data_IF_272227935316
#
_entry.id   IF_272227935316
#
_cell.length_a   1.000
_cell.length_b   1.000
_cell.length_c   1.000
_cell.angle_alpha   90.00
_cell.angle_beta   90.00
_cell.angle_gamma   90.00
#
_symmetry.space_group_name_H-M   'P 1'
#
loop_
_entity.id
_entity.type
_entity.pdbx_description
1 polymer ?
#
# COMPACT_ATOMS: atom_id res chain seq x y z
N UNK A 1 -8.63 -7.82 -6.54
CA UNK A 1 -7.92 -6.87 -5.37
C UNK A 1 -9.10 -6.38 -4.93
N UNK A 2 -9.19 -6.16 -3.07
CA UNK A 2 -10.45 -6.09 -2.29
C UNK A 2 -9.95 -4.53 -1.83
N UNK A 3 -10.51 -4.34 -1.07
CA UNK A 3 -10.50 -2.92 -0.47
C UNK A 3 -11.03 -3.44 1.06
N UNK A 4 -9.89 -2.46 1.84
CA UNK A 4 -9.87 -3.07 3.60
C UNK A 4 -9.85 -1.16 3.71
N UNK A 5 -10.71 -1.16 5.22
CA UNK A 5 -10.87 0.24 5.46
C UNK A 5 -11.48 0.25 6.99
N UNK A 6 -9.91 0.45 7.51
CA UNK A 6 -10.38 0.70 8.93
C UNK A 6 -11.34 2.31 9.61
N UNK A 7 -11.69 3.16 8.56
CA UNK A 7 -13.00 3.70 8.32
C UNK A 7 -14.34 3.55 8.90
N UNK A 8 -14.58 2.16 7.61
CA UNK A 8 -16.03 1.55 7.52
C UNK A 8 -16.25 0.50 8.75
N UNK A 9 -15.00 -0.21 9.35
CA UNK A 9 -15.25 -1.40 10.00
C UNK A 9 -13.88 -1.36 11.23
N UNK A 10 -14.68 -2.04 12.43
CA UNK A 10 -13.75 -2.41 13.51
C UNK A 10 -12.30 -3.40 13.47
N UNK A 11 -11.31 -3.21 14.27
CA UNK A 11 -10.74 -3.97 13.84
C UNK A 11 -10.73 -5.38 13.47
N UNK A 12 -11.65 -6.03 14.28
CA UNK A 12 -12.08 -7.64 13.99
C UNK A 12 -12.28 -8.01 12.95
N UNK A 13 -13.04 -7.17 12.35
CA UNK A 13 -13.82 -7.35 10.91
C UNK A 13 -12.63 -6.87 9.99
N UNK A 14 -12.01 -5.96 10.05
CA UNK A 14 -10.95 -5.58 9.21
C UNK A 14 -9.64 -7.03 8.62
N UNK A 15 -9.75 -7.33 10.41
CA UNK A 15 -8.33 -8.81 10.13
C UNK A 15 -9.40 -9.49 9.74
N UNK A 16 -10.60 -9.74 9.86
CA UNK A 16 -11.30 -10.95 9.19
C UNK A 16 -11.32 -10.79 7.54
N UNK A 17 -12.03 -9.69 7.14
CA UNK A 17 -11.83 -9.73 5.30
C UNK A 17 -10.54 -9.72 5.01
N UNK A 18 -9.21 -8.87 5.79
CA UNK A 18 -8.24 -9.88 5.10
C UNK A 18 -7.75 -11.17 5.28
N UNK A 19 -7.92 -11.90 6.37
CA UNK A 19 -7.58 -13.24 6.32
C UNK A 19 -8.13 -14.02 5.18
N UNK A 20 -9.58 -13.57 5.22
CA UNK A 20 -10.32 -14.24 4.29
C UNK A 20 -9.94 -14.69 2.38
N UNK A 21 -9.93 -13.16 2.11
CA UNK A 21 -8.89 -12.84 1.38
C UNK A 21 -7.47 -13.05 0.55
N UNK A 22 -6.82 -13.55 1.88
CA UNK A 22 -5.54 -13.69 1.73
C UNK A 22 -5.63 -15.40 1.61
N UNK A 23 -6.77 -16.60 2.22
CA UNK A 23 -6.38 -17.63 2.48
C UNK A 23 -5.69 -18.48 0.91
N UNK A 24 -5.91 -17.91 -0.13
CA UNK A 24 -5.34 -19.03 -1.19
C UNK A 24 -4.28 -17.87 -1.58
N UNK A 25 -3.19 -17.17 -1.06
CA UNK A 25 -2.41 -16.35 -1.68
C UNK A 25 -1.25 -16.69 -0.89
N UNK A 26 -0.08 -16.70 -1.68
CA UNK A 26 1.33 -16.90 -1.04
C UNK A 26 1.60 -15.63 -0.31
N UNK A 27 1.28 -14.40 -1.20
CA UNK A 27 1.67 -12.88 -0.52
C UNK A 27 0.44 -12.23 -0.76
N UNK A 28 0.23 -11.35 0.34
CA UNK A 28 -0.73 -10.24 0.31
C UNK A 28 -0.03 -8.76 0.35
N UNK A 29 0.01 -7.87 -0.85
CA UNK A 29 -0.16 -6.57 -0.74
C UNK A 29 -1.02 -5.29 -0.44
N UNK A 30 -0.83 -4.62 0.41
CA UNK A 30 -1.95 -3.45 1.07
C UNK A 30 -1.12 -2.34 -0.09
N UNK A 31 -1.94 -1.52 -0.47
CA UNK A 31 -1.42 -0.19 -1.13
C UNK A 31 -2.51 0.87 -0.22
N UNK A 32 -0.98 1.71 0.70
CA UNK A 32 -1.53 2.82 1.45
C UNK A 32 -1.92 4.15 -0.07
N UNK A 33 -3.26 4.54 0.36
CA UNK A 33 -3.85 4.94 -0.48
C UNK A 33 -3.13 7.22 -0.79
N UNK A 34 -3.13 7.24 0.67
CA UNK A 34 -2.53 9.01 0.62
C UNK A 34 -0.83 8.80 1.57
N UNK A 35 -0.69 10.11 2.27
CA UNK A 35 -0.04 9.94 2.88
C UNK A 35 0.33 8.79 3.85
N UNK A 36 1.21 8.26 4.09
CA UNK A 36 1.14 6.97 5.05
C UNK A 36 0.44 7.19 6.73
N UNK A 37 0.62 8.69 6.95
CA UNK A 37 -0.08 8.59 8.23
C UNK A 37 -1.16 9.98 8.15
N UNK A 38 -1.78 10.00 7.18
CA UNK A 38 -2.86 10.80 6.57
C UNK A 38 -4.12 10.21 6.48
N UNK A 39 -4.93 10.39 8.16
CA UNK A 39 -6.21 9.54 8.48
C UNK A 39 -7.23 10.29 8.56
N UNK A 40 -8.45 10.62 8.57
CA UNK A 40 -9.65 11.08 8.33
C UNK A 40 -9.06 12.86 8.92
N UNK A 41 -9.93 13.43 8.24
CA UNK A 41 -10.14 15.29 8.69
C UNK A 41 -8.49 15.46 8.31
N UNK A 42 -7.24 14.61 8.11
CA UNK A 42 -6.21 15.09 7.76
C UNK A 42 -5.35 15.87 9.22
N UNK A 43 -6.13 15.85 10.35
CA UNK A 43 -5.71 15.51 11.75
C UNK A 43 -5.11 14.53 12.29
N UNK A 44 -5.91 13.48 12.03
CA UNK A 44 -5.59 11.87 12.71
C UNK A 44 -5.01 11.10 12.04
N UNK A 45 -4.76 9.76 12.95
CA UNK A 45 -4.05 8.83 12.35
C UNK A 45 -5.25 7.68 11.97
N UNK A 46 -6.37 7.91 12.68
CA UNK A 46 -7.47 7.10 11.96
C UNK A 46 -7.56 6.70 10.43
N UNK A 47 -7.78 5.55 10.56
CA UNK A 47 -8.18 5.02 9.01
C UNK A 47 -6.80 5.23 8.08
N UNK A 48 -5.85 6.04 8.35
CA UNK A 48 -4.77 5.88 7.65
C UNK A 48 -4.15 4.72 6.83
N UNK A 49 -3.06 4.50 6.44
CA UNK A 49 -2.00 3.10 6.13
C UNK A 49 -1.46 2.48 7.18
N UNK A 50 -0.84 3.23 8.18
CA UNK A 50 -0.52 3.63 9.51
C UNK A 50 -1.52 2.05 10.78
N UNK A 51 -2.62 3.47 10.34
CA UNK A 51 -3.81 2.36 11.13
C UNK A 51 -4.16 1.13 10.73
N UNK A 52 -4.38 0.63 9.17
CA UNK A 52 -4.45 -0.72 8.94
C UNK A 52 -3.32 -1.40 9.05
N UNK A 53 -2.10 -1.34 8.87
CA UNK A 53 -0.86 -1.65 9.02
C UNK A 53 -0.42 -1.86 10.43
N UNK A 54 -1.64 -1.15 11.57
CA UNK A 54 -0.97 -1.36 13.18
C UNK A 54 -2.17 -2.34 13.12
N UNK A 55 -3.34 -2.39 12.59
CA UNK A 55 -4.17 -3.41 13.04
C UNK A 55 -4.39 -4.95 12.32
N UNK A 56 -3.23 -5.41 11.38
CA UNK A 56 -2.58 -5.89 10.52
C UNK A 56 -1.51 -7.05 11.01
N UNK A 57 -0.70 -5.97 11.63
CA UNK A 57 0.71 -6.44 12.21
C UNK A 57 1.46 -6.26 11.06
N UNK A 58 0.92 -5.65 10.06
CA UNK A 58 1.72 -5.69 8.32
C UNK A 58 3.41 -5.08 8.50
N UNK A 59 4.32 -5.55 7.94
CA UNK A 59 5.18 -4.82 8.22
C UNK A 59 5.31 -4.02 6.42
N UNK A 60 5.39 -2.51 7.26
CA UNK A 60 5.46 -1.66 5.94
C UNK A 60 6.89 -1.17 5.58
N UNK A 61 6.68 -1.12 4.08
CA UNK A 61 7.51 -0.63 3.29
C UNK A 61 7.33 0.77 2.60
N UNK A 62 8.19 1.77 3.15
CA UNK A 62 7.68 3.10 3.08
C UNK A 62 8.35 3.75 1.69
N UNK A 63 7.68 4.31 0.89
CA UNK A 63 8.08 4.83 -0.89
C UNK A 63 8.32 6.12 -0.64
N UNK A 64 9.42 6.31 -0.66
CA UNK A 64 9.58 8.00 -0.74
C UNK A 64 10.11 8.74 -1.93
N UNK A 65 9.27 9.73 -1.94
CA UNK A 65 9.99 10.53 -3.32
C UNK A 65 11.69 11.45 -3.25
N UNK A 66 12.63 10.88 -3.50
CA UNK A 66 13.55 11.09 -3.72
C UNK A 66 14.21 12.47 -4.17
N UNK A 67 13.64 12.50 -5.02
CA UNK A 67 13.75 13.78 -6.04
C UNK A 67 14.45 15.28 -5.57
N UNK A 68 15.92 15.16 -6.08
CA UNK A 68 16.52 16.24 -5.10
C UNK A 68 16.68 16.51 -3.79
N UNK A 69 16.63 15.26 -3.26
CA UNK A 69 16.83 14.99 -1.87
C UNK A 69 18.55 13.83 -1.75
N UNK A 70 19.28 14.59 -0.98
CA UNK A 70 20.19 13.76 -0.08
C UNK A 70 20.45 13.60 0.98
N UNK A 71 21.27 14.21 2.03
CA UNK A 71 21.41 13.78 3.57
C UNK A 71 20.33 13.76 4.11
N UNK A 72 19.15 14.92 3.59
CA UNK A 72 17.90 15.28 4.42
C UNK A 72 16.81 14.24 3.79
N UNK A 73 16.88 13.46 2.98
CA UNK A 73 16.50 12.16 2.67
C UNK A 73 16.55 11.14 3.95
N UNK A 74 17.66 11.07 4.61
CA UNK A 74 18.05 10.40 5.59
C UNK A 74 16.63 11.37 7.47
N UNK A 75 17.04 12.33 7.48
CA UNK A 75 16.03 13.16 8.08
C UNK A 75 14.66 12.75 7.98
N UNK A 76 14.59 12.64 6.72
CA UNK A 76 12.79 12.78 6.18
C UNK A 76 12.41 11.04 6.85
N UNK A 77 13.63 10.29 6.46
CA UNK A 77 12.66 8.27 6.45
C UNK A 77 12.57 8.44 7.75
N UNK A 78 13.62 9.19 8.95
CA UNK A 78 13.86 8.75 10.28
C UNK A 78 12.17 9.69 10.96
N UNK A 79 12.00 10.99 10.17
CA UNK A 79 10.94 11.43 10.65
C UNK A 79 9.34 10.67 10.79
N UNK A 80 9.57 9.80 9.60
CA UNK A 80 8.51 8.55 9.25
C UNK A 80 8.74 7.48 10.36
N UNK A 81 9.55 6.85 10.39
CA UNK A 81 10.12 6.10 11.58
C UNK A 81 9.75 6.34 13.05
N UNK A 82 10.30 7.36 13.74
CA UNK A 82 9.88 8.13 15.07
C UNK A 82 8.48 8.34 15.52
N UNK A 83 7.93 8.97 14.00
CA UNK A 83 6.49 9.65 14.97
C UNK A 83 5.79 9.29 15.17
N UNK A 84 5.68 7.72 15.13
CA UNK A 84 4.74 6.40 15.93
C UNK A 84 5.87 5.64 16.41
N UNK A 85 5.97 5.26 17.70
CA UNK A 85 6.83 3.84 17.88
C UNK A 85 6.83 2.50 17.18
N UNK A 86 5.65 2.44 17.06
CA UNK A 86 5.16 0.70 16.14
C UNK A 86 4.37 1.50 14.78
N UNK A 87 5.67 2.21 13.98
CA UNK A 87 5.31 2.91 12.92
C UNK A 87 5.41 1.38 11.58
N UNK A 88 5.42 0.33 12.11
CA UNK A 88 5.94 -0.89 11.06
C UNK A 88 6.63 -0.98 10.05
N UNK A 89 7.24 0.48 9.51
CA UNK A 89 8.44 0.89 8.78
C UNK A 89 9.88 -0.22 9.11
N UNK A 90 9.65 -1.13 7.76
CA UNK A 90 11.13 -1.86 8.11
C UNK A 90 11.71 -2.33 6.72
N UNK A 91 11.16 -1.40 5.69
CA UNK A 91 12.07 -1.11 4.28
C UNK A 91 11.81 0.28 3.80
N UNK A 92 12.39 0.87 2.86
CA UNK A 92 12.03 1.85 2.52
C UNK A 92 12.25 1.35 0.98
N UNK A 93 11.94 1.91 -0.23
CA UNK A 93 12.03 2.50 -1.45
C UNK A 93 12.16 3.95 -2.20
N UNK A 94 13.10 4.47 -2.71
CA UNK A 94 13.94 5.53 -2.86
C UNK A 94 12.96 5.30 -4.63
N UNK A 95 11.67 6.54 -4.51
CA UNK A 95 11.19 6.97 -5.79
C UNK A 95 11.92 8.01 -6.56
N UNK A 96 12.26 8.06 -7.78
CA UNK A 96 12.52 9.66 -8.58
C UNK A 96 13.91 9.28 -7.82
N UNK A 97 14.90 8.25 -7.80
CA UNK A 97 15.84 8.25 -7.65
C UNK A 97 16.95 8.08 -8.57
N UNK A 98 18.16 8.86 -8.40
CA UNK A 98 19.81 9.15 -9.07
C UNK A 98 20.04 7.46 -9.57
N UNK A 99 20.28 7.21 -10.15
CA UNK A 99 21.01 5.17 -10.17
C UNK A 99 23.08 5.76 -9.71
N UNK A 100 23.37 7.09 -10.25
CA UNK A 100 24.74 7.49 -9.58
C UNK A 100 24.50 7.41 -7.99
N UNK A 101 22.89 8.45 -7.32
CA UNK A 101 23.39 8.53 -6.32
C UNK A 101 22.76 7.12 -5.34
N UNK A 102 22.37 6.34 -5.45
CA UNK A 102 21.30 5.63 -4.76
C UNK A 102 22.49 4.56 -4.19
N UNK A 103 23.84 4.07 -4.68
CA UNK A 103 24.29 3.27 -3.76
C UNK A 103 25.04 4.65 -1.89
N UNK A 104 25.11 5.37 -2.21
CA UNK A 104 25.51 6.42 -1.44
C UNK A 104 24.61 6.36 -0.45
N UNK A 105 23.17 6.84 -1.08
CA UNK A 105 22.20 6.93 -0.12
C UNK A 105 21.59 5.30 0.70
N UNK A 106 21.75 4.44 0.21
CA UNK A 106 21.66 3.02 0.58
C UNK A 106 22.89 2.62 1.88
N UNK A 107 23.55 3.22 1.86
CA UNK A 107 24.74 2.92 2.47
C UNK A 107 24.21 3.97 3.96
N UNK A 108 24.18 5.02 3.80
CA UNK A 108 23.90 6.19 4.89
C UNK A 108 22.87 5.88 5.84
N UNK A 109 21.43 5.48 4.54
CA UNK A 109 20.35 5.03 5.32
C UNK A 109 20.28 3.89 6.45
N UNK A 110 21.27 2.68 5.53
CA UNK A 110 21.44 1.93 6.50
C UNK A 110 22.00 1.84 7.85
N UNK A 111 23.57 2.50 7.38
CA UNK A 111 23.87 2.46 8.59
C UNK A 111 23.63 3.61 9.66
N UNK A 112 22.95 4.89 9.55
CA UNK A 112 22.68 5.71 10.31
C UNK A 112 20.95 5.33 10.77
N UNK A 113 20.11 4.49 10.29
CA UNK A 113 18.76 4.46 10.91
C UNK A 113 18.95 2.74 11.26
N UNK A 114 19.56 2.24 10.69
CA UNK A 114 19.02 0.34 10.65
C UNK A 114 17.99 -0.16 9.88
N UNK A 115 18.01 0.49 8.92
CA UNK A 115 16.47 0.23 7.88
C UNK A 115 16.86 -0.57 6.84
N UNK A 116 16.02 -1.69 6.09
CA UNK A 116 16.69 -1.88 4.79
C UNK A 116 16.04 -1.12 3.83
N UNK A 117 17.25 -0.82 2.77
CA UNK A 117 16.78 -0.36 1.65
C UNK A 117 16.72 -0.98 0.30
N UNK A 118 15.44 -1.00 0.19
CA UNK A 118 15.00 -2.42 -0.72
C UNK A 118 15.22 -1.94 -2.06
N UNK A 119 15.55 -0.72 -2.59
CA UNK A 119 15.97 -0.84 -4.07
C UNK A 119 15.74 0.76 -4.25
N UNK A 120 15.11 1.24 -5.54
CA UNK A 120 14.81 2.55 -6.10
C UNK A 120 14.25 2.06 -7.17
N UNK A 121 13.61 3.31 -7.74
CA UNK A 121 12.85 3.41 -8.98
C UNK A 121 13.50 4.81 -9.65
N UNK A 122 14.17 4.55 -10.52
CA UNK A 122 14.57 5.81 -11.18
C UNK A 122 13.47 6.95 -12.14
N UNK A 123 13.57 8.02 -12.37
CA UNK A 123 12.71 8.90 -12.73
C UNK A 123 12.24 8.02 -14.37
N UNK A 124 11.03 7.56 -14.85
CA UNK A 124 10.66 7.48 -15.75
C UNK A 124 9.38 8.09 -16.07
N UNK A 125 9.66 8.74 -17.80
CA UNK A 125 8.83 10.10 -17.99
C UNK A 125 7.92 9.22 -19.28
N UNK A 126 8.43 8.29 -19.60
CA UNK A 126 7.61 7.49 -20.28
C UNK A 126 6.68 6.08 -19.28
N UNK A 127 6.35 6.54 -18.51
CA UNK A 127 5.40 5.44 -17.60
C UNK A 127 4.55 6.60 -16.68
N UNK A 128 4.35 7.56 -16.80
CA UNK A 128 3.16 8.30 -16.19
C UNK A 128 2.04 8.49 -16.70
N UNK A 129 1.19 8.21 -15.35
CA UNK A 129 -0.21 7.96 -15.63
C UNK A 129 -1.17 9.02 -15.37
N UNK A 130 -1.77 9.47 -16.78
CA UNK A 130 -2.33 10.98 -15.97
C UNK A 130 -3.88 10.85 -15.11
N UNK A 131 -3.44 11.67 -14.04
CA UNK A 131 -4.96 11.80 -13.23
C UNK A 131 -5.26 12.60 -14.06
N UNK A 132 -6.46 12.64 -13.55
CA UNK A 132 -7.72 13.81 -14.25
C UNK A 132 -7.93 14.44 -12.60
N UNK A 133 -8.69 15.45 -13.52
CA UNK A 133 -9.34 16.87 -12.14
C UNK A 133 -10.73 16.20 -10.87
N UNK A 134 -10.81 14.87 -11.73
CA UNK A 134 -12.55 14.71 -11.38
C UNK A 134 -12.31 13.33 -11.60
N UNK A 135 -12.51 12.44 -10.78
CA UNK A 135 -13.14 10.79 -10.84
C UNK A 135 -11.57 9.99 -11.26
N UNK A 136 -11.60 8.89 -11.57
CA UNK A 136 -10.79 7.53 -11.36
C UNK A 136 -10.72 7.58 -13.03
N UNK A 137 -9.00 7.45 -13.68
CA UNK A 137 -9.43 6.72 -14.95
C UNK A 137 -9.32 4.90 -14.78
N UNK A 138 -10.53 4.94 -15.52
CA UNK A 138 -10.52 3.27 -15.56
C UNK A 138 -9.22 2.84 -16.42
N UNK A 139 -8.68 1.05 -16.29
CA UNK A 139 -7.67 0.84 -17.06
C UNK A 139 -7.91 0.50 -18.01
N UNK A 140 -9.03 0.50 -18.46
CA UNK A 140 -9.45 0.14 -20.13
C UNK A 140 -9.46 1.93 -20.71
N UNK A 141 -9.10 2.71 -20.29
CA UNK A 141 -8.99 4.62 -20.90
C UNK A 141 -7.87 4.54 -20.76
N UNK A 142 -6.99 3.67 -20.19
CA UNK A 142 -5.60 4.18 -20.89
C UNK A 142 -4.82 3.33 -21.65
N UNK A 143 -4.35 4.24 -22.50
CA UNK A 143 -3.80 3.49 -23.69
C UNK A 143 -2.43 3.14 -23.78
N UNK A 144 -2.13 1.92 -23.91
CA UNK A 144 -0.81 1.03 -23.73
C UNK A 144 -0.69 1.05 -22.28
N UNK A 145 -1.13 1.02 -21.39
CA UNK A 145 -1.48 0.26 -19.98
C UNK A 145 -0.59 -0.65 -19.64
N UNK A 146 -0.98 -1.82 -20.26
CA UNK A 146 -0.24 -3.20 -20.54
C UNK A 146 1.06 -2.98 -20.67
N UNK A 147 1.95 -2.26 -21.75
CA UNK A 147 3.08 -2.00 -21.99
C UNK A 147 4.05 -1.12 -21.14
N UNK A 148 2.64 -0.34 -20.76
CA UNK A 148 4.09 0.79 -19.46
C UNK A 148 4.13 0.02 -17.96
N UNK A 149 2.90 -0.44 -17.70
CA UNK A 149 3.38 -1.52 -16.33
C UNK A 149 4.65 -2.52 -16.87
N UNK A 150 4.58 -3.67 -18.20
CA UNK A 150 5.67 -3.87 -18.18
C UNK A 150 7.16 -3.81 -18.16
N UNK A 151 6.93 -2.34 -19.22
CA UNK A 151 8.53 -1.70 -19.10
C UNK A 151 8.61 -1.15 -17.77
N UNK A 152 7.76 -0.75 -17.09
CA UNK A 152 7.82 0.02 -15.30
C UNK A 152 8.77 -1.78 -14.20
N UNK A 153 7.88 -3.14 -14.38
CA UNK A 153 8.30 -4.13 -14.04
C UNK A 153 9.69 -4.67 -14.59
N UNK A 154 9.88 -4.32 -15.74
CA UNK A 154 11.66 -5.09 -16.67
C UNK A 154 12.51 -3.65 -15.39
N UNK A 155 11.80 -2.34 -15.20
CA UNK A 155 13.12 -1.38 -14.63
C UNK A 155 13.51 -2.16 -13.18
N UNK A 156 11.83 -2.29 -12.66
CA UNK A 156 11.65 -3.07 -10.72
C UNK A 156 12.76 -4.29 -10.65
N UNK A 157 12.51 -4.84 -11.57
CA UNK A 157 13.18 -6.45 -11.35
C UNK A 157 14.95 -5.81 -11.49
N UNK A 158 15.48 -5.20 -12.05
CA UNK A 158 16.72 -4.48 -11.98
C UNK A 158 17.03 -3.43 -10.79
N UNK A 159 16.18 -3.50 -10.06
CA UNK A 159 16.25 -1.84 -9.14
C UNK A 159 15.82 -2.23 -7.71
N UNK A 160 15.61 -3.14 -7.93
CA UNK A 160 14.63 -3.67 -6.27
C UNK A 160 15.47 -4.82 -5.75
N UNK A 161 15.88 -4.99 -4.45
CA UNK A 161 16.10 -6.21 -3.90
C UNK A 161 14.23 -6.81 -3.88
N UNK A 162 14.11 -7.92 -4.89
CA UNK A 162 12.70 -8.57 -4.59
C UNK A 162 12.93 -9.92 -3.55
N UNK A 163 14.22 -10.11 -3.22
CA UNK A 163 14.34 -11.29 -2.50
C UNK A 163 13.86 -10.71 -0.87
N UNK A 164 14.86 -9.54 -0.53
CA UNK A 164 14.61 -8.85 0.24
C UNK A 164 13.10 -8.39 0.95
N UNK A 165 12.18 -7.86 -0.10
CA UNK A 165 10.91 -7.81 -0.03
C UNK A 165 10.37 -8.73 0.49
N UNK A 166 10.24 -10.50 -0.47
CA UNK A 166 9.98 -11.25 0.08
C UNK A 166 10.26 -12.10 1.72
N UNK A 167 11.70 -11.49 1.45
CA UNK A 167 12.06 -11.97 3.07
C UNK A 167 11.41 -11.18 4.29
N UNK A 168 11.25 -9.78 4.01
CA UNK A 168 10.47 -9.15 4.41
C UNK A 168 9.23 -9.57 4.89
N UNK A 169 8.29 -9.78 3.74
CA UNK A 169 6.47 -10.60 3.43
C UNK A 169 6.74 -11.59 4.37
N UNK A 170 7.49 -12.40 4.39
CA UNK A 170 7.34 -13.78 5.22
C UNK A 170 7.67 -13.76 6.86
N UNK A 171 8.14 -12.50 7.25
CA UNK A 171 8.62 -11.85 8.34
C UNK A 171 7.13 -11.34 8.86
N UNK A 172 6.12 -11.60 8.18
CA UNK A 172 5.11 -10.56 8.82
C UNK A 172 4.14 -11.99 10.20
N UNK A 173 4.24 -11.65 10.91
CA UNK A 173 3.16 -12.59 12.04
C UNK A 173 2.29 -13.29 11.39
N UNK A 174 1.75 -14.34 11.71
CA UNK A 174 0.63 -14.99 11.99
C UNK A 174 -0.69 -14.04 12.00
N UNK A 175 -1.55 -14.04 11.34
CA UNK A 175 -2.71 -13.30 11.63
C UNK A 175 -4.07 -14.10 11.83
N UNK A 176 -4.83 -13.92 12.66
CA UNK A 176 -6.07 -14.78 12.67
C UNK A 176 -7.09 -13.88 13.66
N UNK A 177 -8.36 -13.89 12.95
CA UNK A 177 -9.57 -13.43 12.99
C UNK A 177 -10.27 -14.08 13.09
N UNK A 178 -11.24 -13.62 14.18
CA UNK A 178 -12.97 -14.36 14.55
C UNK A 178 -14.03 -14.14 13.27
N UNK A 179 -14.91 -14.59 12.21
CA UNK A 179 -15.78 -14.00 11.51
C UNK A 179 -16.70 -13.67 12.49
N UNK A 180 -17.22 -11.79 12.12
CA UNK A 180 -17.56 -11.30 12.57
C UNK A 180 -19.28 -12.18 12.96
N UNK A 181 -19.96 -11.55 14.55
CA UNK A 181 -21.54 -11.86 14.33
C UNK A 181 -21.98 -11.01 13.52
N UNK A 182 -22.90 -11.38 12.69
CA UNK A 182 -23.62 -11.01 12.40
C UNK A 182 -25.47 -11.19 12.57
N UNK A 183 -25.58 -10.28 14.01
CA UNK A 183 -26.83 -9.86 14.74
C UNK A 183 -27.95 -9.34 14.44
N UNK A 184 -27.98 -9.89 12.78
CA UNK A 184 -29.16 -9.28 11.88
C UNK A 184 -30.02 -10.32 11.13
N UNK A 185 -31.27 -10.34 11.43
CA UNK A 185 -31.97 -10.99 11.02
C UNK A 185 -33.60 -10.64 10.34
N UNK A 186 -33.19 -10.88 9.09
CA UNK A 186 -34.11 -10.05 8.22
C UNK A 186 -35.48 -11.15 8.42
N UNK A 187 -36.55 -10.47 8.78
CA UNK A 187 -37.90 -11.13 8.46
C UNK A 187 -38.43 -12.24 7.31
N UNK A 188 -37.55 -11.62 6.30
CA UNK A 188 -37.70 -11.67 5.03
C UNK A 188 -36.95 -11.49 4.02
N UNK A 189 -36.93 -12.16 3.05
CA UNK A 189 -35.36 -11.99 2.11
C UNK A 189 -35.98 -10.32 0.62
N UNK A 190 -35.29 -9.60 0.88
CA UNK A 190 -34.91 -8.31 0.66
C UNK A 190 -34.49 -9.24 -0.92
N UNK A 191 -34.88 -7.95 -1.91
CA UNK A 191 -34.72 -8.05 -3.65
C UNK A 191 -33.85 -6.96 -3.48
N UNK A 192 -31.98 -6.43 -3.24
CA UNK A 192 -31.55 -5.35 -3.97
C UNK A 192 -30.67 -5.20 -5.10
N UNK A 193 -31.37 -4.51 -5.25
CA UNK A 193 -31.31 -3.93 -7.31
C UNK A 193 -29.52 -3.19 -7.17
N UNK A 194 -28.75 -3.37 -8.25
CA UNK A 194 -27.32 -2.94 -8.30
C UNK A 194 -27.34 -2.52 -9.50
N UNK A 195 -26.71 -1.28 -9.98
CA UNK A 195 -26.59 -0.32 -11.56
C UNK A 195 -25.54 -0.96 -11.29
N UNK A 196 -24.68 -2.01 -12.70
CA UNK A 196 -23.66 -2.28 -13.80
C UNK A 196 -23.63 -2.03 -14.54
N UNK A 197 -23.02 -0.55 -15.08
CA UNK A 197 -22.30 -0.79 -16.17
C UNK A 197 -21.27 0.28 -16.28
N UNK A 198 -21.34 0.85 -17.45
CA UNK A 198 -19.88 1.52 -17.45
C UNK A 198 -19.59 2.71 -16.66
N UNK A 199 -20.95 3.15 -16.32
CA UNK A 199 -21.13 4.33 -15.10
C UNK A 199 -21.05 4.06 -13.55
N UNK A 200 -21.28 3.14 -13.41
CA UNK A 200 -21.40 2.52 -11.82
C UNK A 200 -20.52 0.86 -11.77
N UNK A 201 -19.78 1.18 -11.85
CA UNK A 201 -18.40 -0.11 -11.92
C UNK A 201 -17.44 0.02 -10.59
N UNK A 202 -17.70 0.92 -9.24
CA UNK A 202 -16.67 0.42 -8.35
C UNK A 202 -17.79 0.37 -7.27
N UNK A 203 -17.48 -1.22 -7.14
CA UNK A 203 -17.98 -1.62 -6.13
C UNK A 203 -16.83 -2.05 -5.29
N UNK A 204 -17.01 -2.37 -3.89
CA UNK A 204 -16.57 -3.25 -3.18
C UNK A 204 -17.37 -4.54 -2.94
N UNK A 205 -16.37 -5.66 -3.26
CA UNK A 205 -16.51 -7.05 -3.86
C UNK A 205 -17.36 -7.21 -2.31
N UNK A 206 -17.05 -7.25 -1.16
CA UNK A 206 -17.26 -7.42 -0.03
C UNK A 206 -18.96 -6.99 0.05
N UNK A 207 -19.19 -5.84 -0.20
CA UNK A 207 -20.61 -5.54 -0.32
C UNK A 207 -21.87 -6.80 -0.89
N UNK A 208 -20.84 -7.36 -1.82
CA UNK A 208 -21.96 -8.57 -2.47
C UNK A 208 -21.80 -9.92 -1.72
N UNK A 209 -21.71 -10.31 -0.60
CA UNK A 209 -21.24 -11.39 0.37
C UNK A 209 -22.13 -11.00 1.46
#
# INVERSE_FOLDING_TARGET
>A
SRNLDTFFTDSETTKYLFCENAVDCDISVMEGVMGFYDGVAGTTTKASAYDLASVTDTPVILIVNSRGMSVSLAAYVKGFMEYRKDSHIQGVIFNQMSPMLYPRMKELLEKELNIKVLGYVPKMDDCVIESRHLGLVLPDEIPELKENLHRLAEVLEKTLDIDAILQLAESARELSAKEPRIDFCLKHPLRIGVADDEAFCFFYEDNFR
#
